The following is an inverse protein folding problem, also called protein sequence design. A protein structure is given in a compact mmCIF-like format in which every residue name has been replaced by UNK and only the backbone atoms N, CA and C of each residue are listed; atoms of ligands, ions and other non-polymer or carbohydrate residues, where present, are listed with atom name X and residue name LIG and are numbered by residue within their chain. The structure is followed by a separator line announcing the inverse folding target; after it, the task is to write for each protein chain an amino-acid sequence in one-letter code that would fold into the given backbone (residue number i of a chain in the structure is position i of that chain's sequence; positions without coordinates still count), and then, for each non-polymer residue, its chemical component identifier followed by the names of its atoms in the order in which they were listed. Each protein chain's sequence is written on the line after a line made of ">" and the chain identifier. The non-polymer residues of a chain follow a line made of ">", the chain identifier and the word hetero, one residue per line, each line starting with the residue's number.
data_IF_761338927687
#
_entry.id   IF_761338927687
#
_cell.length_a   1.000
_cell.length_b   1.000
_cell.length_c   1.000
_cell.angle_alpha   90.00
_cell.angle_beta   90.00
_cell.angle_gamma   90.00
#
_symmetry.space_group_name_H-M   'P 1'
#
loop_
_entity.id
_entity.type
_entity.pdbx_description
1 polymer ?
#
# COMPACT_ATOMS: atom_id res chain seq x y z
N UNK A 1 9.14 15.86 -0.22
CA UNK A 1 7.48 15.78 0.38
C UNK A 1 6.67 14.34 0.50
N UNK A 2 6.67 13.95 1.77
CA UNK A 2 5.53 12.50 2.12
C UNK A 2 4.43 12.85 1.88
N UNK A 3 4.04 11.59 1.45
CA UNK A 3 2.12 11.28 1.02
C UNK A 3 1.82 10.15 1.58
N UNK A 4 0.71 10.14 2.15
CA UNK A 4 0.08 9.17 2.86
C UNK A 4 -0.43 8.17 1.55
N UNK A 5 -0.19 7.36 1.50
CA UNK A 5 -0.84 6.27 -0.08
C UNK A 5 -1.64 5.44 1.00
N UNK A 6 -2.90 5.58 0.65
CA UNK A 6 -3.99 4.23 1.43
C UNK A 6 -3.74 3.23 0.29
N UNK A 7 -3.11 1.87 0.88
CA UNK A 7 -3.21 0.62 0.12
C UNK A 7 -4.49 0.02 -0.29
N UNK A 8 -5.30 0.07 -0.77
CA UNK A 8 -6.76 0.32 -1.11
C UNK A 8 -6.65 -1.78 -1.94
N UNK A 9 -5.90 -1.95 -2.15
CA UNK A 9 -6.13 -3.44 -2.96
C UNK A 9 -4.05 -4.04 -3.28
N UNK A 10 -3.67 -5.22 -2.52
CA UNK A 10 -3.11 -5.77 -2.97
C UNK A 10 -2.63 -5.89 -4.42
N UNK A 11 -3.34 -6.14 -5.53
CA UNK A 11 -3.43 -6.43 -6.63
C UNK A 11 -4.39 -5.33 -8.08
N UNK A 12 -3.00 -5.25 -9.11
CA UNK A 12 -3.49 -4.27 -9.88
C UNK A 12 -5.43 -4.59 -10.97
N UNK A 13 -5.75 -3.88 -11.61
CA UNK A 13 -6.80 -3.76 -12.17
C UNK A 13 -6.18 -4.39 -13.53
N UNK A 14 -6.56 -5.64 -13.67
CA UNK A 14 -6.55 -5.85 -15.41
C UNK A 14 -7.44 -5.66 -16.11
N UNK A 15 -7.25 -4.46 -17.28
CA UNK A 15 -8.04 -4.21 -17.66
C UNK A 15 -7.63 -4.32 -19.34
N UNK A 16 -8.89 -4.61 -20.85
CA UNK A 16 -8.48 -5.12 -21.89
C UNK A 16 -8.79 -3.65 -22.62
N UNK A 17 -8.02 -3.39 -23.76
CA UNK A 17 -7.80 -2.44 -24.46
C UNK A 17 -7.38 -2.25 -25.49
N UNK A 18 -8.43 -2.56 -26.52
CA UNK A 18 -7.70 -2.73 -27.83
C UNK A 18 -7.20 -3.89 -28.13
N UNK A 19 -7.94 -5.04 -27.53
CA UNK A 19 -7.35 -6.54 -27.13
C UNK A 19 -6.23 -6.50 -26.23
N UNK A 20 -5.43 -5.66 -26.26
CA UNK A 20 -4.08 -5.80 -25.32
C UNK A 20 -4.45 -5.76 -23.62
N UNK A 21 -4.07 -6.83 -23.15
CA UNK A 21 -3.86 -6.67 -21.45
C UNK A 21 -3.18 -5.32 -21.08
N UNK A 22 -4.00 -4.82 -20.50
CA UNK A 22 -2.89 -3.32 -19.10
C UNK A 22 -3.29 -3.35 -17.84
N UNK A 23 -2.36 -3.60 -17.26
CA UNK A 23 -2.43 -3.42 -15.76
C UNK A 23 -2.33 -2.44 -14.96
N UNK A 24 -3.90 -1.90 -14.55
CA UNK A 24 -3.39 -0.73 -13.45
C UNK A 24 -3.36 -0.94 -12.67
N UNK A 25 -2.69 -0.04 -11.49
CA UNK A 25 -2.28 0.27 -9.62
C UNK A 25 -3.21 0.30 -9.26
N UNK A 26 -3.81 -0.26 -8.26
CA UNK A 26 -4.22 -0.15 -6.97
C UNK A 26 -3.84 -0.13 -5.49
N UNK A 27 -2.73 -0.80 -5.30
CA UNK A 27 -1.39 -0.83 -4.24
C UNK A 27 -1.22 0.63 -3.85
N UNK A 28 -1.01 1.87 -4.44
CA UNK A 28 -0.74 3.04 -4.34
C UNK A 28 0.75 3.28 -4.60
N UNK A 29 1.48 1.96 -4.80
CA UNK A 29 3.00 2.37 -4.53
C UNK A 29 3.99 2.62 -5.54
N UNK A 30 3.01 1.98 -7.04
CA UNK A 30 4.17 2.36 -8.05
C UNK A 30 4.56 3.27 -8.45
N UNK A 31 6.02 3.35 -9.03
CA UNK A 31 6.45 4.71 -9.71
C UNK A 31 5.93 4.81 -10.88
N UNK A 32 5.44 4.07 -12.11
CA UNK A 32 4.53 4.65 -12.97
C UNK A 32 3.40 4.78 -13.21
N UNK A 33 2.61 5.28 -12.21
CA UNK A 33 0.93 5.80 -12.26
C UNK A 33 0.50 6.36 -13.91
N UNK A 34 -0.55 5.50 -14.17
CA UNK A 34 -1.43 4.87 -13.73
C UNK A 34 -1.23 3.39 -13.19
N UNK A 35 0.10 3.07 -14.14
CA UNK A 35 -0.08 1.72 -14.71
C UNK A 35 1.22 0.86 -13.45
N UNK A 36 0.97 -0.36 -13.28
CA UNK A 36 0.93 -1.28 -12.51
C UNK A 36 2.85 -1.93 -13.03
N UNK A 37 3.80 -1.34 -12.11
CA UNK A 37 4.94 -1.72 -12.08
C UNK A 37 5.99 -2.74 -11.18
N UNK A 38 4.66 -4.13 -11.06
CA UNK A 38 4.97 -4.63 -9.78
C UNK A 38 5.67 -4.71 -8.57
N UNK A 39 5.41 -3.03 -8.08
CA UNK A 39 5.28 -2.75 -6.91
C UNK A 39 4.86 -3.58 -5.46
N UNK A 40 3.81 -3.92 -6.39
CA UNK A 40 2.39 -4.19 -5.24
C UNK A 40 2.76 -5.99 -4.81
N UNK A 41 4.10 -6.39 -5.26
CA UNK A 41 4.30 -7.59 -4.53
C UNK A 41 4.72 -7.54 -3.21
N UNK A 42 5.66 -6.00 -2.73
CA UNK A 42 5.85 -6.03 -1.59
C UNK A 42 5.28 -5.72 -0.63
N UNK A 43 4.07 -5.26 -0.92
CA UNK A 43 2.73 -4.87 0.06
C UNK A 43 1.92 -6.57 0.28
N UNK A 44 2.32 -7.44 0.13
CA UNK A 44 1.89 -8.77 0.03
C UNK A 44 1.83 -9.23 1.36
N UNK A 45 2.74 -9.04 2.23
CA UNK A 45 3.18 -9.43 3.52
C UNK A 45 2.97 -7.91 4.31
N UNK A 46 1.98 -7.12 4.01
CA UNK A 46 1.56 -5.90 4.86
C UNK A 46 -0.23 -6.60 5.86
N UNK A 47 0.40 -6.84 7.27
CA UNK A 47 -0.93 -6.80 8.10
C UNK A 47 -1.62 -5.20 8.44
N UNK A 48 -2.62 -5.98 8.39
CA UNK A 48 -3.83 -5.20 8.61
C UNK A 48 -3.45 -4.67 10.07
N UNK A 49 -4.15 -2.89 9.98
CA UNK A 49 -3.57 -2.30 11.14
C UNK A 49 -2.16 -1.75 11.82
N UNK A 50 -1.46 -2.22 10.49
CA UNK A 50 0.14 -1.83 10.57
C UNK A 50 0.41 -0.64 9.80
N UNK A 51 1.27 0.22 10.07
CA UNK A 51 1.51 1.80 9.04
C UNK A 51 2.79 0.95 8.47
N UNK A 52 3.19 1.24 7.47
CA UNK A 52 4.30 0.69 6.77
C UNK A 52 4.88 2.23 6.18
N UNK A 53 5.93 2.56 6.52
CA UNK A 53 6.74 3.67 5.19
C UNK A 53 7.72 2.80 4.47
N UNK A 54 8.30 3.62 3.15
CA UNK A 54 8.73 2.96 2.26
C UNK A 54 9.48 3.54 1.97
N UNK A 55 11.25 3.69 2.21
CA UNK A 55 12.30 4.47 1.84
C UNK A 55 12.78 4.86 0.16
N UNK A 56 13.42 5.37 -0.11
CA UNK A 56 13.41 5.85 -1.90
C UNK A 56 13.75 4.37 -2.81
N UNK A 57 14.44 3.79 -2.00
CA UNK A 57 15.20 1.85 -2.37
C UNK A 57 13.79 0.93 -1.99
N UNK A 58 12.60 1.52 -1.73
CA UNK A 58 11.59 0.21 -1.24
C UNK A 58 11.78 -0.55 -0.10
N UNK A 59 12.94 -0.16 0.72
CA UNK A 59 12.69 -1.11 1.76
C UNK A 59 11.67 -0.78 2.59
N UNK A 60 11.22 -2.02 3.37
CA UNK A 60 9.72 -1.80 4.31
C UNK A 60 10.09 -1.36 5.80
N UNK A 61 9.85 -0.40 6.30
CA UNK A 61 9.89 0.29 7.62
C UNK A 61 8.69 -0.03 8.65
N UNK A 62 8.31 -0.49 9.20
CA UNK A 62 6.90 -0.38 10.42
C UNK A 62 7.07 0.67 10.84
N UNK A 63 6.32 1.51 11.15
CA UNK A 63 5.94 2.61 11.88
C UNK A 63 4.83 2.20 13.34
N UNK A 64 5.75 2.63 14.69
CA UNK A 64 4.67 2.66 15.39
C UNK A 64 4.12 4.09 16.29
N UNK A 65 2.58 3.95 15.54
CA UNK A 65 1.70 5.29 16.47
C UNK A 65 2.10 5.26 17.31
N UNK A 66 2.75 6.35 18.71
CA UNK A 66 2.60 6.64 19.68
C UNK A 66 2.00 7.88 20.31
N UNK A 67 1.35 7.71 21.57
CA UNK A 67 0.68 8.48 21.95
C UNK A 67 1.79 9.87 22.82
N UNK A 68 0.43 10.78 23.37
CA UNK A 68 1.47 12.19 24.42
C UNK A 68 2.12 11.35 25.28
N UNK A 69 2.16 10.59 25.59
CA UNK A 69 2.10 9.73 27.02
C UNK A 69 3.36 8.18 26.87
N UNK A 70 3.50 8.12 25.77
CA UNK A 70 4.78 7.53 25.28
C UNK A 70 3.94 6.01 24.79
N UNK A 71 2.64 5.62 25.12
CA UNK A 71 2.32 4.43 24.98
C UNK A 71 1.84 4.33 22.91
N UNK A 72 1.82 3.01 23.25
CA UNK A 72 1.57 2.65 21.41
C UNK A 72 0.45 2.23 20.74
N UNK A 73 -0.20 2.97 20.08
CA UNK A 73 -1.27 2.92 20.00
C UNK A 73 -1.29 2.23 18.24
N UNK A 74 -2.22 0.82 18.61
CA UNK A 74 -2.42 -0.13 17.63
C UNK A 74 -3.43 0.77 16.80
N UNK A 75 -3.52 0.90 15.54
CA UNK A 75 -4.62 1.43 14.64
C UNK A 75 -5.54 -0.04 15.03
N UNK A 76 -6.48 0.92 14.25
CA UNK A 76 -7.48 0.16 14.43
C UNK A 76 -7.51 -1.02 13.32
N UNK A 77 -7.65 -2.25 12.89
CA UNK A 77 -7.59 -3.05 12.10
C UNK A 77 -8.66 -3.04 11.14
N UNK A 78 -9.35 -1.82 9.88
CA UNK A 78 -10.53 -1.93 9.70
C UNK A 78 -10.83 -3.41 8.94
N UNK A 79 -11.62 -4.07 9.66
CA UNK A 79 -12.68 -5.03 9.74
C UNK A 79 -13.81 -4.31 8.45
N UNK A 80 -13.35 -4.59 7.30
CA UNK A 80 -14.06 -4.09 6.25
C UNK A 80 -15.06 -5.30 5.94
N UNK A 81 -16.10 -5.35 6.86
CA UNK A 81 -17.10 -6.45 6.57
C UNK A 81 -18.09 -5.97 5.39
N UNK A 82 -17.76 -6.96 4.49
CA UNK A 82 -18.61 -7.47 3.24
C UNK A 82 -18.62 -6.36 2.18
#
# INVERSE_FOLDING_TARGET
>A
MARIVRCDRSRPYLIQVGGQNVAICACGLSKNKPYCDGTHKITRDEEAGKLYAYDEQRNQIVVQVMDENGNTIALPAETVDE
#
